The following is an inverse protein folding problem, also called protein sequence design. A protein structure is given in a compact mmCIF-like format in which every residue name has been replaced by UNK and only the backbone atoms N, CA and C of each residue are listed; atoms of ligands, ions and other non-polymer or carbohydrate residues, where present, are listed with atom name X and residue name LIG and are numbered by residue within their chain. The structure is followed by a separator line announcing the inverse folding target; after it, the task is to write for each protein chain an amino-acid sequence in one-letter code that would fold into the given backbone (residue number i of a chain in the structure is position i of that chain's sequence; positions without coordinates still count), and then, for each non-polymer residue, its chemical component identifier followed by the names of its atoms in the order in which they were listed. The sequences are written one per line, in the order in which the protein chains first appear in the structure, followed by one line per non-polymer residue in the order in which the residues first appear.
data_IF_646108968716
#
_entry.id   IF_646108968716
#
_cell.length_a   1.000
_cell.length_b   1.000
_cell.length_c   1.000
_cell.angle_alpha   90.00
_cell.angle_beta   90.00
_cell.angle_gamma   90.00
#
_symmetry.space_group_name_H-M   'P 1'
#
loop_
_entity.id
_entity.type
_entity.pdbx_description
1 polymer ?
#
# COMPACT_ATOMS: atom_id res chain seq x y z
N UNK A 1 -7.79 -94.33 4.41
CA UNK A 1 -6.77 -93.66 3.98
C UNK A 1 -7.35 -91.53 3.92
N UNK A 2 -7.47 -91.52 4.98
CA UNK A 2 -7.61 -89.32 4.71
C UNK A 2 -6.48 -89.01 4.00
N UNK A 3 -7.20 -88.07 3.05
CA UNK A 3 -6.91 -86.93 2.14
C UNK A 3 -6.42 -85.97 3.10
N UNK A 4 -5.56 -85.33 3.34
CA UNK A 4 -4.85 -83.75 4.31
C UNK A 4 -5.24 -82.69 2.82
N UNK A 5 -6.01 -81.96 2.66
CA UNK A 5 -6.44 -80.82 1.94
C UNK A 5 -5.15 -79.58 2.23
N UNK A 6 -3.63 -79.14 1.85
CA UNK A 6 -3.07 -78.13 1.97
C UNK A 6 -3.97 -76.69 1.37
N UNK A 7 -3.84 -76.17 2.63
CA UNK A 7 -4.29 -74.73 2.15
C UNK A 7 -3.04 -73.57 1.75
N UNK A 8 -2.94 -73.28 0.78
CA UNK A 8 -2.35 -72.10 0.33
C UNK A 8 -2.63 -71.20 0.66
N UNK A 9 -2.03 -70.19 1.95
CA UNK A 9 -2.06 -68.63 2.14
C UNK A 9 -1.48 -67.96 1.28
N UNK A 10 -1.93 -67.27 0.19
CA UNK A 10 -1.20 -66.19 -0.38
C UNK A 10 -1.12 -64.77 0.22
N UNK A 11 0.10 -64.38 0.86
CA UNK A 11 0.30 -63.39 1.24
C UNK A 11 -0.31 -61.91 0.68
N UNK A 12 -1.15 -61.29 0.92
CA UNK A 12 -1.71 -60.07 0.12
C UNK A 12 -0.78 -58.90 0.37
N UNK A 13 0.37 -58.85 -0.09
CA UNK A 13 1.07 -57.83 0.22
C UNK A 13 0.34 -55.99 -0.33
N UNK A 14 0.06 -55.30 0.62
CA UNK A 14 -0.57 -54.02 0.71
C UNK A 14 0.61 -52.82 0.33
N UNK A 15 0.99 -52.38 -0.98
CA UNK A 15 1.76 -51.52 -1.23
C UNK A 15 1.17 -50.06 -0.49
N UNK A 16 1.24 -49.38 0.30
CA UNK A 16 1.08 -48.67 0.67
C UNK A 16 1.97 -47.70 -0.03
N UNK A 17 1.51 -47.08 -1.61
CA UNK A 17 1.89 -45.80 -1.98
C UNK A 17 1.47 -44.46 -1.36
N UNK A 18 2.54 -44.30 -0.59
CA UNK A 18 2.52 -42.91 0.07
C UNK A 18 2.55 -41.68 -1.02
N UNK A 19 1.43 -41.03 -1.29
CA UNK A 19 1.49 -40.22 -1.97
C UNK A 19 1.64 -39.22 -1.05
N UNK A 20 2.75 -38.11 -1.72
CA UNK A 20 3.65 -36.58 -0.72
C UNK A 20 2.17 -35.74 -0.80
N UNK A 21 1.19 -35.69 0.46
CA UNK A 21 0.67 -34.23 0.15
C UNK A 21 1.61 -33.45 0.58
N UNK A 22 1.75 -32.80 -0.57
CA UNK A 22 1.87 -31.35 -0.69
C UNK A 22 1.11 -30.49 -0.32
N UNK A 23 1.20 -29.93 0.87
CA UNK A 23 0.31 -28.80 1.05
C UNK A 23 1.02 -27.38 0.29
N UNK A 24 0.81 -27.46 -0.77
CA UNK A 24 0.93 -25.58 -1.57
C UNK A 24 0.24 -24.88 -0.70
N UNK A 25 0.94 -24.00 -0.07
CA UNK A 25 0.72 -23.03 1.33
C UNK A 25 1.13 -21.67 0.40
N UNK A 26 -1.06 -21.97 -0.64
CA UNK A 26 -1.15 -20.59 -1.23
C UNK A 26 -0.68 -19.69 0.16
N UNK A 27 -0.21 -18.58 -0.23
CA UNK A 27 0.46 -17.36 0.15
C UNK A 27 -0.94 -16.26 -0.18
N UNK A 28 -1.57 -15.87 0.53
CA UNK A 28 -2.47 -14.83 0.17
C UNK A 28 -1.97 -13.83 -0.47
N UNK A 29 -0.73 -13.28 -0.09
CA UNK A 29 0.07 -11.97 -0.40
C UNK A 29 1.17 -12.17 -1.11
N UNK A 30 1.48 -11.48 -1.83
CA UNK A 30 2.85 -11.94 -2.65
C UNK A 30 3.37 -10.38 -2.55
N UNK A 31 4.62 -9.64 -2.41
CA UNK A 31 5.47 -8.65 -2.03
C UNK A 31 5.60 -8.52 -3.75
N UNK A 32 5.29 -7.29 -4.12
CA UNK A 32 5.86 -6.54 -5.13
C UNK A 32 7.18 -5.37 -4.71
N UNK A 33 8.27 -5.83 -5.97
CA UNK A 33 9.23 -5.33 -6.23
C UNK A 33 9.04 -3.82 -6.78
N UNK A 34 9.69 -2.65 -6.11
CA UNK A 34 9.73 -1.39 -6.35
C UNK A 34 10.18 -1.15 -8.52
N UNK A 35 10.96 -2.35 -8.95
CA UNK A 35 11.28 -2.17 -10.03
C UNK A 35 9.90 -2.77 -10.79
N UNK A 36 9.26 -3.91 -10.56
CA UNK A 36 8.36 -4.00 -11.55
C UNK A 36 6.82 -2.97 -11.01
N UNK A 37 6.36 -2.59 -9.76
CA UNK A 37 5.77 -1.56 -9.79
C UNK A 37 5.87 0.00 -9.81
N UNK A 38 7.47 0.29 -10.01
CA UNK A 38 7.98 1.99 -10.17
C UNK A 38 7.16 2.76 -8.94
N UNK A 39 7.01 1.85 -7.49
CA UNK A 39 6.66 2.90 -6.18
C UNK A 39 7.91 2.78 -5.54
N UNK A 40 8.38 4.24 -5.77
CA UNK A 40 9.60 4.61 -4.70
C UNK A 40 9.25 4.97 -3.38
N UNK A 41 8.55 4.85 -3.00
CA UNK A 41 8.44 6.07 -2.02
C UNK A 41 8.55 4.89 -0.69
N UNK A 42 9.43 6.36 0.31
CA UNK A 42 9.94 5.95 1.67
C UNK A 42 9.21 6.69 2.73
N UNK A 43 8.61 6.80 3.31
CA UNK A 43 8.24 7.63 4.66
C UNK A 43 9.25 7.52 5.75
N UNK A 44 10.47 8.64 4.75
CA UNK A 44 11.92 8.95 5.94
C UNK A 44 11.36 9.93 6.72
N UNK A 45 11.63 9.60 7.73
CA UNK A 45 11.41 11.02 9.43
C UNK A 45 12.66 11.44 9.32
N UNK A 46 12.24 12.82 9.28
CA UNK A 46 14.01 14.10 9.12
C UNK A 46 13.71 14.81 10.52
N UNK A 47 14.87 14.15 11.80
CA UNK A 47 14.91 15.00 12.61
C UNK A 47 15.72 16.00 12.57
N UNK A 48 15.49 17.44 13.53
CA UNK A 48 16.19 18.63 13.65
C UNK A 48 16.18 19.23 15.16
N UNK A 49 16.49 19.84 15.62
CA UNK A 49 16.61 20.49 16.61
C UNK A 49 15.33 21.51 17.15
N UNK A 50 14.13 21.67 16.02
CA UNK A 50 12.82 22.04 16.28
C UNK A 50 11.91 21.01 16.12
N UNK A 51 12.09 19.80 15.21
CA UNK A 51 11.09 18.61 15.13
C UNK A 51 12.16 17.26 15.58
N UNK A 52 11.51 16.79 16.45
CA UNK A 52 12.07 16.05 17.09
C UNK A 52 10.75 15.00 18.17
N UNK A 53 11.16 13.71 18.58
CA UNK A 53 10.35 12.68 19.47
C UNK A 53 9.86 13.73 20.89
N UNK A 54 10.97 14.46 21.26
CA UNK A 54 11.02 14.98 22.54
C UNK A 54 9.96 16.56 22.53
N UNK A 55 9.69 16.83 20.99
CA UNK A 55 8.95 18.16 20.90
C UNK A 55 7.42 17.70 20.39
N UNK A 56 7.73 16.75 19.54
CA UNK A 56 6.14 16.29 19.05
C UNK A 56 6.68 14.47 19.12
N UNK A 57 6.04 14.07 20.08
CA UNK A 57 5.60 12.68 20.30
C UNK A 57 5.38 11.55 19.28
N UNK A 58 4.12 12.58 18.61
CA UNK A 58 3.38 11.71 17.47
C UNK A 58 4.48 11.89 15.86
N UNK A 59 5.31 12.15 16.33
CA UNK A 59 6.38 12.09 14.65
C UNK A 59 6.35 11.21 13.93
N UNK A 60 6.15 9.60 15.00
CA UNK A 60 6.63 8.65 14.54
C UNK A 60 5.20 7.46 13.83
N UNK A 61 4.45 8.13 13.96
CA UNK A 61 3.03 7.44 14.26
C UNK A 61 3.17 7.10 12.46
N UNK A 62 3.56 7.58 11.61
CA UNK A 62 3.84 7.18 10.33
C UNK A 62 2.66 8.07 9.78
N UNK A 63 2.77 8.42 8.03
CA UNK A 63 2.20 8.74 6.83
C UNK A 63 0.60 8.30 7.06
N UNK A 64 -0.39 8.65 5.86
CA UNK A 64 -1.23 7.93 5.72
C UNK A 64 -0.95 7.59 3.98
N UNK A 65 -1.89 6.40 3.38
CA UNK A 65 -2.36 6.09 2.13
C UNK A 65 -3.95 6.42 1.74
N UNK A 66 -3.44 6.97 0.75
CA UNK A 66 -5.36 7.10 0.06
C UNK A 66 -5.17 6.74 -0.87
N UNK A 67 -6.60 5.82 -1.72
CA UNK A 67 -6.85 4.69 -2.60
C UNK A 67 -8.05 5.10 -3.66
N UNK A 68 -7.82 5.48 -4.85
CA UNK A 68 -9.07 5.64 -5.59
C UNK A 68 -8.40 6.14 -7.06
N UNK A 69 -9.49 6.66 -7.82
CA UNK A 69 -9.59 6.36 -9.12
C UNK A 69 -9.42 8.47 -9.37
N UNK A 70 -8.40 9.31 -9.29
CA UNK A 70 -8.38 10.48 -9.53
C UNK A 70 -8.20 10.75 -11.13
N UNK A 71 -8.50 9.95 -11.76
CA UNK A 71 -8.53 10.56 -13.48
C UNK A 71 -9.24 9.60 -14.26
N UNK A 72 -10.45 9.42 -13.60
CA UNK A 72 -11.61 8.08 -13.95
C UNK A 72 -11.62 7.50 -15.20
N UNK A 73 -10.35 6.77 -15.23
CA UNK A 73 -10.07 5.68 -15.89
C UNK A 73 -10.31 4.24 -16.00
N UNK A 74 -10.73 4.26 -14.61
CA UNK A 74 -11.00 3.34 -14.10
C UNK A 74 -10.14 2.02 -13.21
N UNK A 75 -8.76 2.78 -13.14
CA UNK A 75 -7.80 2.00 -12.31
C UNK A 75 -7.85 2.52 -10.77
N UNK A 76 -7.64 2.04 -10.02
CA UNK A 76 -6.87 2.75 -8.70
C UNK A 76 -5.67 3.42 -8.41
N UNK A 77 -5.68 4.49 -7.97
CA UNK A 77 -4.26 5.50 -7.89
C UNK A 77 -3.96 5.15 -6.99
N UNK A 78 -2.86 6.04 -6.31
CA UNK A 78 -2.28 5.76 -4.88
C UNK A 78 -1.80 7.32 -3.92
N UNK A 79 -1.73 7.66 -3.27
CA UNK A 79 -1.41 8.99 -2.80
C UNK A 79 -0.87 8.55 -1.39
N UNK A 80 0.50 8.52 -0.99
CA UNK A 80 1.49 8.50 -0.10
C UNK A 80 1.58 9.80 0.71
N UNK A 81 1.04 10.23 2.05
CA UNK A 81 1.31 11.40 3.12
C UNK A 81 2.87 11.12 3.58
N UNK A 82 3.53 11.53 3.25
CA UNK A 82 4.71 11.30 4.19
C UNK A 82 5.18 12.32 5.46
N UNK A 83 5.37 11.69 6.43
CA UNK A 83 5.43 12.24 7.91
C UNK A 83 6.24 13.77 7.94
N UNK A 84 7.63 13.40 7.45
CA UNK A 84 7.77 14.81 7.27
C UNK A 84 8.86 15.30 5.85
N UNK A 85 8.73 14.40 4.93
CA UNK A 85 9.26 14.59 3.32
C UNK A 85 8.19 14.92 2.29
N UNK A 86 8.59 14.99 1.53
CA UNK A 86 7.35 15.44 0.13
C UNK A 86 5.98 14.00 0.30
N UNK A 87 5.10 13.98 0.11
CA UNK A 87 4.21 13.20 -0.24
C UNK A 87 4.22 12.70 -1.94
N UNK A 88 3.66 11.56 -2.39
CA UNK A 88 4.04 11.32 -3.80
C UNK A 88 2.42 10.91 -3.85
N UNK A 89 2.34 11.11 -5.28
CA UNK A 89 0.41 10.64 -5.83
C UNK A 89 1.40 9.38 -6.89
N UNK A 90 1.00 8.36 -7.27
CA UNK A 90 1.34 7.18 -8.08
C UNK A 90 0.06 7.00 -9.04
N UNK A 91 -0.23 7.61 -10.55
CA UNK A 91 -1.00 6.75 -11.24
C UNK A 91 -0.66 5.61 -11.47
N UNK A 92 -2.26 4.73 -11.36
CA UNK A 92 -1.40 3.39 -11.96
C UNK A 92 -2.13 3.29 -13.58
N UNK A 93 -1.02 2.54 -14.10
CA UNK A 93 -0.79 2.20 -15.81
C UNK A 93 -1.59 0.90 -16.30
N UNK A 94 -2.25 0.21 -14.96
CA UNK A 94 -2.54 -1.25 -15.00
C UNK A 94 -1.67 -1.84 -14.63
N UNK A 95 -1.91 -3.40 -14.69
CA UNK A 95 -0.71 -4.92 -14.28
C UNK A 95 0.12 -3.89 -13.15
N UNK A 96 -0.84 -3.33 -11.87
CA UNK A 96 0.52 -3.07 -10.92
C UNK A 96 1.53 -2.65 -11.20
N UNK A 97 1.52 -1.19 -12.23
CA UNK A 97 2.21 -0.41 -12.77
C UNK A 97 1.95 0.69 -12.65
N UNK A 98 2.70 1.49 -12.02
CA UNK A 98 2.80 3.16 -11.42
C UNK A 98 3.48 3.86 -11.64
N UNK A 99 2.76 5.42 -11.91
CA UNK A 99 4.21 6.19 -12.30
C UNK A 99 4.03 7.87 -11.49
N UNK A 100 5.13 7.99 -10.73
CA UNK A 100 4.75 9.16 -9.70
C UNK A 100 4.16 10.30 -11.15
N UNK A 101 3.16 11.05 -10.26
CA UNK A 101 3.02 12.26 -10.92
C UNK A 101 2.76 13.33 -10.15
N UNK A 102 3.56 13.25 -9.07
CA UNK A 102 3.24 14.63 -7.84
C UNK A 102 4.10 15.83 -8.45
N UNK A 103 4.72 15.94 -9.20
CA UNK A 103 5.39 17.08 -9.55
C UNK A 103 4.10 17.70 -10.63
N UNK A 104 4.44 17.16 -11.40
CA UNK A 104 3.33 17.72 -12.13
C UNK A 104 1.78 17.87 -11.59
N UNK A 105 1.49 17.12 -10.57
CA UNK A 105 0.08 17.40 -10.35
C UNK A 105 0.52 18.63 -9.11
N UNK A 106 1.38 18.89 -8.88
CA UNK A 106 1.37 20.08 -7.76
C UNK A 106 0.91 19.48 -6.39
N UNK A 107 1.29 18.38 -5.99
CA UNK A 107 0.95 17.52 -4.73
C UNK A 107 1.52 17.13 -3.87
N UNK A 108 2.75 17.51 -3.91
CA UNK A 108 3.84 17.49 -3.04
C UNK A 108 3.79 17.25 -1.38
N UNK A 109 2.78 18.97 -1.33
CA UNK A 109 2.82 19.15 0.30
C UNK A 109 4.12 20.14 0.39
N UNK A 110 3.66 20.72 1.18
CA UNK A 110 4.72 21.59 2.12
C UNK A 110 5.16 20.70 3.54
N UNK A 111 6.28 21.96 4.32
CA UNK A 111 5.99 21.63 5.92
C UNK A 111 5.23 21.16 6.28
N UNK A 112 5.09 20.53 7.56
CA UNK A 112 4.27 20.19 8.50
C UNK A 112 4.31 18.35 8.34
N UNK A 113 4.28 17.94 9.81
CA UNK A 113 4.06 16.55 9.75
C UNK A 113 2.73 15.98 9.24
N UNK A 114 2.44 15.25 8.19
CA UNK A 114 1.35 14.82 7.81
C UNK A 114 1.31 13.57 8.13
N UNK A 115 0.02 13.30 8.04
CA UNK A 115 -0.53 12.08 8.88
C UNK A 115 -1.77 11.20 7.99
N UNK A 116 -2.81 11.26 8.44
CA UNK A 116 -4.08 10.55 7.47
C UNK A 116 -4.15 11.54 6.05
N UNK A 117 -4.59 10.88 5.01
CA UNK A 117 -5.31 11.55 3.95
C UNK A 117 -6.56 10.60 3.37
N UNK A 118 -7.29 11.76 2.53
CA UNK A 118 -8.54 10.75 1.52
C UNK A 118 -8.50 11.31 0.32
N UNK A 119 -9.03 10.65 -0.39
CA UNK A 119 -9.63 11.12 -1.58
C UNK A 119 -11.24 11.26 -1.61
N UNK A 120 -11.44 12.31 -1.90
CA UNK A 120 -13.13 12.10 -1.76
C UNK A 120 -13.32 13.65 -2.73
N UNK A 121 -14.41 13.70 -3.60
CA UNK A 121 -15.51 14.38 -4.33
C UNK A 121 -15.87 15.42 -3.55
N UNK A 122 -15.01 16.73 -3.17
CA UNK A 122 -15.69 17.50 -1.64
C UNK A 122 -16.93 18.53 -2.46
N UNK A 123 -16.45 18.61 -3.70
CA UNK A 123 -17.25 19.76 -4.65
C UNK A 123 -18.28 19.22 -5.68
N UNK A 124 -18.45 17.76 -5.54
CA UNK A 124 -19.85 16.78 -5.54
C UNK A 124 -19.72 17.39 -7.51
N UNK A 125 -18.09 17.56 -7.80
CA UNK A 125 -17.75 17.45 -9.98
C UNK A 125 -17.70 16.17 -10.26
N UNK A 126 -17.57 15.09 -9.77
CA UNK A 126 -17.34 13.74 -10.23
C UNK A 126 -16.08 13.65 -10.06
N UNK A 127 -14.69 14.17 -9.62
CA UNK A 127 -13.88 14.00 -9.95
C UNK A 127 -13.25 14.05 -8.19
N UNK A 128 -11.91 12.97 -7.77
CA UNK A 128 -11.81 13.06 -6.27
C UNK A 128 -10.73 14.34 -6.20
N UNK A 129 -10.40 14.70 -5.06
CA UNK A 129 -9.64 15.81 -4.40
C UNK A 129 -9.30 14.92 -3.44
N UNK A 130 -7.68 15.92 -3.29
CA UNK A 130 -6.97 14.71 -1.97
C UNK A 130 -6.77 15.92 -1.13
N UNK A 131 -7.38 15.31 0.46
CA UNK A 131 -7.10 16.16 1.30
C UNK A 131 -6.21 15.55 2.43
N UNK A 132 -5.37 15.87 2.65
CA UNK A 132 -3.92 15.74 3.85
C UNK A 132 -3.81 16.34 5.24
N UNK A 133 -4.03 15.88 5.96
CA UNK A 133 -3.92 16.35 7.05
C UNK A 133 -2.55 16.79 7.95
N UNK A 134 -2.54 17.99 8.31
CA UNK A 134 -0.91 18.11 9.06
C UNK A 134 -1.39 18.45 10.21
N UNK A 135 0.20 18.38 11.01
CA UNK A 135 0.06 19.03 12.82
C UNK A 135 1.83 18.97 13.01
N UNK A 136 1.93 18.95 13.81
CA UNK A 136 3.46 19.09 14.37
C UNK A 136 4.02 20.29 14.99
N UNK A 137 5.07 20.56 15.66
CA UNK A 137 5.50 22.02 16.78
C UNK A 137 5.73 23.11 15.66
N UNK A 138 5.16 23.10 14.27
CA UNK A 138 5.68 24.02 13.30
C UNK A 138 4.85 25.48 13.93
N UNK A 139 5.15 26.58 12.60
CA UNK A 139 3.95 27.60 12.67
C UNK A 139 2.67 27.44 12.49
N UNK A 140 1.21 28.20 12.96
CA UNK A 140 -0.19 27.82 12.80
C UNK A 140 -0.39 27.28 10.92
N UNK A 141 0.30 28.14 10.88
CA UNK A 141 0.63 28.07 8.81
C UNK A 141 0.79 26.63 8.32
N UNK A 142 1.90 26.03 8.98
CA UNK A 142 2.07 24.60 8.25
C UNK A 142 1.20 23.53 8.90
N UNK A 143 0.54 23.60 9.86
CA UNK A 143 -0.68 23.04 10.86
C UNK A 143 -2.08 23.06 9.88
N UNK A 144 -2.32 23.92 9.08
CA UNK A 144 -3.26 24.01 7.60
C UNK A 144 -3.66 22.91 7.20
N UNK A 145 -4.91 21.33 7.39
CA UNK A 145 -5.06 20.41 6.11
C UNK A 145 -4.34 21.32 4.19
N UNK A 146 -3.92 20.55 4.01
CA UNK A 146 -3.79 20.70 2.58
C UNK A 146 -5.23 19.64 1.79
N UNK A 147 -5.96 20.56 0.92
CA UNK A 147 -6.60 20.19 0.46
C UNK A 147 -6.64 20.95 -1.38
N UNK A 148 -6.04 19.63 -1.80
CA UNK A 148 -6.04 19.55 -3.80
C UNK A 148 -7.33 19.55 -4.20
N UNK A 149 -7.87 20.55 -4.98
CA UNK A 149 -8.78 20.25 -5.74
C UNK A 149 -8.93 19.95 -7.05
N UNK A 150 -9.25 18.65 -7.62
CA UNK A 150 -9.02 17.97 -8.71
C UNK A 150 -9.89 18.80 -9.80
N UNK A 151 -9.04 18.97 -11.34
CA UNK A 151 -9.46 20.04 -12.02
C UNK A 151 -9.94 18.86 -12.99
N UNK A 152 -9.83 18.17 -13.22
CA UNK A 152 -9.82 16.82 -14.13
C UNK A 152 -8.79 16.80 -15.00
N UNK A 153 -7.71 17.18 -15.20
CA UNK A 153 -6.46 17.63 -15.88
C UNK A 153 -4.85 17.06 -15.72
N UNK A 154 -5.18 16.55 -13.80
CA UNK A 154 -3.99 15.70 -13.66
C UNK A 154 -2.98 17.22 -13.38
N UNK A 155 -3.48 17.98 -13.22
CA UNK A 155 -1.87 19.25 -13.07
C UNK A 155 -2.75 20.10 -12.00
#
# INVERSE_FOLDING_TARGET
MKKRAAAFYLPVIFFLVGFPLHSQDKKLFTSMPSSHTGINFINKIYEDQNLNFYKYTYLYNGGGVAIGDINNDGLNDIYFSASTGYNRLYLNLGNLKFRDITESAGVGGEQGVKSGVNMIDINNDGWLDIVASRAGPYDPQYRKKLLYINNGNLT
#
